data_IF_199844296843
#
_entry.id   IF_199844296843
#
_cell.length_a   1.000
_cell.length_b   1.000
_cell.length_c   1.000
_cell.angle_alpha   90.00
_cell.angle_beta   90.00
_cell.angle_gamma   90.00
#
_symmetry.space_group_name_H-M   'P 1'
#
loop_
_entity.id
_entity.type
_entity.pdbx_description
1 polymer ?
#
# COMPACT_ATOMS: atom_id res chain seq x y z
N UNK A 1 -34.95 58.16 11.26
CA UNK A 1 -34.71 57.34 9.92
C UNK A 1 -33.27 57.06 9.45
N UNK A 2 -32.62 56.14 10.71
CA UNK A 2 -30.98 56.49 10.42
C UNK A 2 -30.86 55.38 9.01
N UNK A 3 -30.34 55.98 7.70
CA UNK A 3 -29.99 55.06 6.51
C UNK A 3 -28.61 54.03 6.71
N UNK A 4 -28.81 52.82 6.71
CA UNK A 4 -27.65 51.88 6.90
C UNK A 4 -26.65 52.29 5.73
N UNK A 5 -24.93 52.67 6.10
CA UNK A 5 -24.14 52.48 4.77
C UNK A 5 -23.68 51.11 4.93
N UNK A 6 -24.07 50.36 4.10
CA UNK A 6 -23.50 49.37 3.36
C UNK A 6 -22.43 49.25 3.13
N UNK A 7 -20.58 49.07 3.63
CA UNK A 7 -19.92 49.02 3.17
C UNK A 7 -19.70 47.40 2.53
N UNK A 8 -19.61 47.78 0.91
CA UNK A 8 -19.24 47.18 0.15
C UNK A 8 -17.49 46.57 0.20
N UNK A 9 -16.86 45.86 1.17
CA UNK A 9 -15.79 45.44 0.76
C UNK A 9 -15.52 44.55 -0.34
N UNK A 10 -14.97 44.98 -0.97
CA UNK A 10 -15.07 44.31 -2.57
C UNK A 10 -14.59 42.83 -2.98
N UNK A 11 -14.73 41.97 -3.54
CA UNK A 11 -14.45 40.16 -3.83
C UNK A 11 -13.25 40.78 -4.15
N UNK A 12 -12.51 41.32 -4.66
CA UNK A 12 -10.90 41.01 -5.29
C UNK A 12 -10.31 40.61 -3.72
N UNK A 13 -10.17 41.37 -3.06
CA UNK A 13 -9.80 41.06 -1.40
C UNK A 13 -9.95 39.26 -0.98
N UNK A 14 -11.07 38.96 -1.76
CA UNK A 14 -11.28 37.65 -0.99
C UNK A 14 -10.48 36.59 -2.26
N UNK A 15 -10.40 36.63 -3.29
CA UNK A 15 -9.08 36.12 -4.42
C UNK A 15 -8.08 36.23 -3.99
N UNK A 16 -7.45 37.04 -4.07
CA UNK A 16 -6.47 37.53 -3.31
C UNK A 16 -5.73 36.45 -2.49
N UNK A 17 -6.85 36.16 -1.29
CA UNK A 17 -6.10 35.60 -0.37
C UNK A 17 -6.38 34.00 -0.38
N UNK A 18 -7.76 33.68 -1.71
CA UNK A 18 -7.19 32.14 -1.89
C UNK A 18 -5.97 31.97 -2.34
N UNK A 19 -5.86 32.51 -3.50
CA UNK A 19 -4.57 32.44 -4.45
C UNK A 19 -3.91 32.10 -3.96
N UNK A 20 -2.90 33.02 -2.79
CA UNK A 20 -1.67 33.35 -1.88
C UNK A 20 -1.61 31.98 -1.30
N UNK A 21 -3.18 31.49 -0.23
CA UNK A 21 -2.72 30.35 0.52
C UNK A 21 -2.81 28.86 -0.04
N UNK A 22 -3.35 28.98 -1.41
CA UNK A 22 -3.19 27.42 -2.26
C UNK A 22 -1.54 27.24 -2.86
N UNK A 23 -1.01 28.50 -3.08
CA UNK A 23 0.63 28.59 -3.45
C UNK A 23 1.57 28.00 -2.35
N UNK A 24 1.57 28.20 -0.98
CA UNK A 24 2.07 28.24 0.46
C UNK A 24 1.63 26.86 0.34
N UNK A 25 0.72 25.84 0.78
CA UNK A 25 0.41 24.51 0.40
C UNK A 25 1.24 24.10 0.06
N UNK A 26 0.74 24.02 -1.45
CA UNK A 26 1.62 22.99 -2.50
C UNK A 26 2.97 23.57 -2.66
N UNK A 27 3.64 24.30 -2.47
CA UNK A 27 4.94 24.28 -1.80
C UNK A 27 5.71 23.23 -0.60
N UNK A 28 4.95 23.67 0.68
CA UNK A 28 5.13 22.90 1.66
C UNK A 28 5.50 21.42 1.15
N UNK A 29 3.74 21.31 0.75
CA UNK A 29 3.44 19.69 0.55
C UNK A 29 4.17 18.92 -0.16
N UNK A 30 5.24 19.52 -1.48
CA UNK A 30 6.62 18.96 -2.33
C UNK A 30 7.56 18.98 -1.41
N UNK A 31 7.46 19.83 -0.71
CA UNK A 31 8.87 19.70 0.44
C UNK A 31 8.89 18.59 1.44
N UNK A 32 7.36 18.49 2.17
CA UNK A 32 7.05 17.35 2.67
C UNK A 32 7.33 16.22 2.19
N UNK A 33 6.93 15.91 1.41
CA UNK A 33 6.89 14.28 -0.01
C UNK A 33 8.42 14.18 0.08
N UNK A 34 9.46 15.50 -0.40
CA UNK A 34 10.55 14.72 -0.83
C UNK A 34 11.55 14.10 0.45
N UNK A 35 11.20 14.94 1.73
CA UNK A 35 11.54 14.26 3.14
C UNK A 35 10.81 12.90 3.42
N UNK A 36 10.00 12.77 3.40
CA UNK A 36 8.88 11.33 3.52
C UNK A 36 9.78 10.56 2.59
N UNK A 37 10.09 10.42 1.44
CA UNK A 37 10.24 10.08 0.36
C UNK A 37 11.95 9.48 0.18
N UNK A 38 12.52 10.72 1.04
CA UNK A 38 14.18 10.33 1.35
C UNK A 38 14.14 9.12 2.48
N UNK A 39 13.53 9.25 3.75
CA UNK A 39 13.16 8.62 4.97
C UNK A 39 13.03 7.28 3.94
N UNK A 40 11.96 6.72 3.84
CA UNK A 40 11.38 5.86 2.90
C UNK A 40 12.56 5.04 2.12
N UNK A 41 12.92 5.62 1.44
CA UNK A 41 14.30 5.18 0.58
C UNK A 41 15.19 4.76 1.47
N UNK A 42 15.95 5.48 2.13
CA UNK A 42 16.99 4.86 3.54
C UNK A 42 16.33 3.70 4.21
N UNK A 43 15.58 3.50 4.70
CA UNK A 43 14.44 2.34 5.33
C UNK A 43 14.60 1.22 4.88
N UNK A 44 14.22 1.50 3.22
CA UNK A 44 14.80 0.37 2.40
C UNK A 44 15.57 -0.18 1.54
N UNK A 45 16.58 0.46 1.93
CA UNK A 45 18.06 0.52 1.37
C UNK A 45 17.88 0.70 -0.36
N UNK A 46 17.14 1.65 -1.10
CA UNK A 46 17.22 2.18 -2.45
C UNK A 46 17.21 3.81 -2.35
N UNK A 47 17.30 3.97 -3.73
CA UNK A 47 17.25 5.28 -3.72
C UNK A 47 15.65 5.59 -4.22
N UNK A 48 15.26 6.51 -3.83
CA UNK A 48 14.14 7.15 -4.12
C UNK A 48 14.07 8.33 -4.76
N UNK A 49 13.44 8.75 -5.64
CA UNK A 49 12.60 9.67 -5.85
C UNK A 49 11.52 10.05 -6.64
N UNK A 50 11.02 11.08 -6.61
CA UNK A 50 9.19 11.76 -6.66
C UNK A 50 9.11 12.59 -7.29
N UNK A 51 8.28 12.51 -8.55
CA UNK A 51 7.25 13.47 -9.05
C UNK A 51 5.76 13.23 -8.57
N UNK A 52 5.50 14.54 -8.14
CA UNK A 52 4.65 15.04 -8.02
C UNK A 52 3.50 16.14 -8.75
N UNK A 53 2.47 15.63 -8.99
CA UNK A 53 1.45 16.53 -10.63
C UNK A 53 0.17 16.69 -9.79
N UNK A 54 -0.61 17.74 -9.90
CA UNK A 54 -1.83 18.03 -9.20
C UNK A 54 -2.39 19.22 -10.77
N UNK A 55 -3.25 17.96 -11.48
CA UNK A 55 -4.02 19.20 -12.06
C UNK A 55 -5.61 18.77 -12.41
N UNK A 56 -5.94 20.15 -12.18
CA UNK A 56 -7.61 20.15 -12.50
C UNK A 56 -8.29 19.29 -11.82
N UNK A 57 -8.38 18.87 -10.40
CA UNK A 57 -8.81 17.55 -10.06
C UNK A 57 -8.05 16.51 -9.54
N UNK A 58 -7.23 16.63 -9.99
CA UNK A 58 -6.84 15.28 -9.86
C UNK A 58 -5.02 15.19 -9.30
N UNK A 59 -4.79 14.92 -8.34
CA UNK A 59 -3.12 14.57 -7.35
C UNK A 59 -2.84 13.29 -7.69
N UNK A 60 -1.43 12.90 -8.65
CA UNK A 60 -0.73 11.68 -8.13
C UNK A 60 0.97 11.86 -7.75
N UNK A 61 1.20 10.72 -7.75
CA UNK A 61 2.75 10.33 -7.23
C UNK A 61 3.25 9.48 -8.21
N UNK A 62 4.35 9.57 -8.63
CA UNK A 62 5.02 8.72 -9.51
C UNK A 62 6.75 8.41 -8.51
N UNK A 63 6.94 7.47 -7.82
CA UNK A 63 7.80 7.30 -7.47
C UNK A 63 8.85 6.42 -8.49
N UNK A 64 10.31 6.81 -8.53
CA UNK A 64 11.34 6.45 -9.40
C UNK A 64 12.10 5.78 -8.25
N UNK A 65 12.48 4.36 -8.31
CA UNK A 65 13.18 3.14 -7.42
C UNK A 65 14.54 2.98 -8.29
N UNK A 66 15.33 2.93 -7.59
CA UNK A 66 16.78 2.21 -8.08
C UNK A 66 17.38 1.49 -6.95
N UNK A 67 16.81 0.22 -6.78
CA UNK A 67 17.37 -0.60 -5.68
C UNK A 67 18.30 -1.75 -6.51
N UNK A 68 19.37 -1.93 -5.54
CA UNK A 68 20.63 -3.08 -5.52
C UNK A 68 19.61 -4.62 -5.66
N UNK A 69 18.70 -4.19 -4.97
CA UNK A 69 18.24 -6.17 -4.75
C UNK A 69 17.01 -5.99 -5.81
N UNK A 70 16.99 -7.39 -6.16
CA UNK A 70 16.03 -7.86 -7.21
C UNK A 70 14.58 -8.83 -6.70
N UNK A 71 14.25 -7.91 -5.78
CA UNK A 71 12.87 -8.22 -4.85
C UNK A 71 11.53 -7.70 -5.12
N UNK A 72 11.07 -8.65 -5.88
CA UNK A 72 9.99 -8.24 -6.66
C UNK A 72 8.69 -7.48 -5.25
N UNK A 73 8.23 -7.61 -4.44
CA UNK A 73 7.85 -7.17 -2.88
C UNK A 73 8.24 -5.60 -2.91
N UNK A 74 9.34 -5.47 -3.67
CA UNK A 74 10.04 -4.57 -2.80
C UNK A 74 9.10 -2.83 -3.29
N UNK A 75 8.83 -3.10 -4.69
CA UNK A 75 7.88 -1.63 -5.38
C UNK A 75 6.32 -1.73 -4.36
N UNK A 76 5.78 -2.65 -4.16
CA UNK A 76 4.66 -2.65 -3.41
C UNK A 76 4.94 -2.08 -1.85
N UNK A 77 5.98 -2.49 -1.28
CA UNK A 77 6.40 -2.43 -0.17
C UNK A 77 6.46 -0.60 0.38
N UNK A 78 7.74 -0.30 -0.91
CA UNK A 78 7.57 0.94 -0.62
C UNK A 78 6.31 1.98 -0.87
N UNK A 79 5.68 1.61 -2.13
CA UNK A 79 4.76 2.54 -2.56
C UNK A 79 3.56 2.61 -1.42
N UNK A 80 3.23 1.37 -0.49
CA UNK A 80 2.86 1.83 0.52
C UNK A 80 3.08 2.40 1.79
N UNK A 81 4.41 1.94 2.11
CA UNK A 81 5.06 3.19 3.25
C UNK A 81 4.91 4.81 2.86
N UNK A 82 4.77 4.97 1.57
CA UNK A 82 5.00 6.18 1.01
C UNK A 82 3.35 6.62 0.86
N UNK A 83 2.49 5.78 0.84
CA UNK A 83 0.58 5.76 0.89
C UNK A 83 0.46 6.50 2.91
N UNK A 84 0.78 5.67 3.14
CA UNK A 84 1.34 5.54 4.57
C UNK A 84 2.06 7.45 5.45
N UNK A 85 3.31 7.27 4.69
CA UNK A 85 3.45 8.57 5.18
C UNK A 85 2.82 9.91 4.73
N UNK A 86 2.58 10.01 3.46
CA UNK A 86 1.53 10.92 3.29
C UNK A 86 0.27 11.15 3.58
N UNK A 87 -0.18 10.03 3.96
CA UNK A 87 -1.43 10.06 4.71
C UNK A 87 -1.34 10.73 5.97
N UNK A 88 -0.41 10.33 7.04
CA UNK A 88 -0.10 10.67 7.82
C UNK A 88 0.10 12.39 8.33
N UNK A 89 0.40 13.34 7.20
CA UNK A 89 0.68 14.41 6.57
C UNK A 89 -0.40 14.81 6.21
N UNK A 90 -1.70 14.42 5.90
CA UNK A 90 -3.23 14.78 5.13
C UNK A 90 -2.63 15.00 4.09
N UNK A 91 -1.43 14.50 3.48
CA UNK A 91 -1.28 14.89 1.79
C UNK A 91 -2.16 13.21 1.30
N UNK A 92 -2.99 13.29 0.43
CA UNK A 92 -3.86 12.26 -0.25
C UNK A 92 -3.72 12.47 -1.71
N UNK A 93 -3.10 12.00 -2.48
CA UNK A 93 -2.76 11.68 -3.73
C UNK A 93 -3.88 10.94 -4.26
N UNK A 94 -4.43 11.24 -5.60
CA UNK A 94 -5.95 10.17 -6.32
C UNK A 94 -5.08 8.64 -7.04
N UNK A 95 -3.34 9.24 -7.34
CA UNK A 95 -2.87 7.62 -8.10
C UNK A 95 -1.34 7.52 -7.25
N UNK A 96 -1.40 6.96 -7.11
CA UNK A 96 0.18 6.18 -6.89
C UNK A 96 0.93 5.35 -7.62
N UNK A 97 2.33 5.48 -8.01
CA UNK A 97 2.87 4.72 -8.81
C UNK A 97 4.14 4.86 -8.66
N UNK A 98 4.71 3.42 -8.95
CA UNK A 98 6.40 3.29 -8.69
C UNK A 98 6.73 2.63 -10.03
N UNK A 99 7.62 2.81 -10.73
CA UNK A 99 8.68 2.85 -11.86
C UNK A 99 10.09 2.30 -11.59
N UNK A 100 10.63 1.78 -12.31
CA UNK A 100 12.18 1.45 -12.19
C UNK A 100 12.57 1.90 -13.34
N UNK A 101 13.88 2.73 -13.39
CA UNK A 101 14.44 3.23 -14.67
C UNK A 101 14.97 2.26 -15.63
N UNK A 102 14.80 0.88 -15.60
CA UNK A 102 15.58 -0.39 -16.12
C UNK A 102 14.16 -0.96 -16.45
N UNK A 103 13.18 -0.81 -15.96
CA UNK A 103 11.98 -1.91 -16.03
C UNK A 103 11.00 -1.32 -16.75
N UNK A 104 10.54 -0.36 -16.67
CA UNK A 104 9.36 0.63 -16.80
C UNK A 104 8.48 1.07 -15.40
N UNK A 105 6.93 1.11 -15.79
CA UNK A 105 6.23 1.11 -14.59
C UNK A 105 6.46 -0.14 -14.02
N UNK A 106 6.43 -0.34 -12.70
CA UNK A 106 6.22 -1.57 -12.01
C UNK A 106 4.86 -1.77 -11.04
N UNK A 107 4.37 -1.01 -10.88
CA UNK A 107 3.18 -0.75 -9.95
C UNK A 107 2.31 0.39 -10.11
N UNK A 108 0.94 0.24 -10.29
CA UNK A 108 0.03 2.01 -10.24
C UNK A 108 -1.02 1.02 -9.55
N UNK A 109 -1.74 2.11 -8.51
CA UNK A 109 -3.10 2.19 -7.47
C UNK A 109 -3.47 3.42 -7.75
N UNK A 110 -4.64 3.31 -7.73
CA UNK A 110 -5.71 4.53 -7.32
C UNK A 110 -5.60 4.53 -5.63
N UNK A 111 -5.72 5.59 -5.27
CA UNK A 111 -5.93 5.90 -3.58
C UNK A 111 -7.52 4.95 -3.04
N UNK A 112 -7.89 4.10 -3.88
CA UNK A 112 -9.23 3.01 -3.36
C UNK A 112 -8.34 1.78 -3.06
N UNK A 113 -7.57 1.63 -4.01
CA UNK A 113 -6.92 0.31 -4.07
C UNK A 113 -5.77 0.24 -2.81
N UNK A 114 -4.94 1.33 -2.74
CA UNK A 114 -4.13 1.48 -1.99
C UNK A 114 -4.79 1.49 -0.25
N UNK A 115 -6.17 1.70 -0.33
CA UNK A 115 -7.19 1.17 1.02
C UNK A 115 -7.29 -0.27 1.09
N UNK A 116 -7.06 -0.77 0.06
CA UNK A 116 -7.42 -2.29 -0.01
C UNK A 116 -6.65 -3.07 0.29
N UNK A 117 -5.54 -2.25 -0.35
CA UNK A 117 -3.82 -2.89 0.07
C UNK A 117 -3.91 -2.81 1.75
N UNK A 118 -4.05 -1.86 2.51
CA UNK A 118 -4.05 -1.36 4.05
C UNK A 118 -4.98 -2.20 4.77
N UNK A 119 -6.25 -2.46 4.38
CA UNK A 119 -7.37 -3.54 4.95
C UNK A 119 -6.52 -5.07 4.69
N UNK A 120 -6.03 -5.63 3.21
CA UNK A 120 -5.48 -6.74 3.36
C UNK A 120 -3.81 -7.37 4.28
N UNK A 121 -3.63 -5.88 4.20
CA UNK A 121 -2.33 -5.91 5.40
C UNK A 121 -2.95 -6.49 6.85
N UNK A 122 -4.17 -5.93 7.16
CA UNK A 122 -5.24 -5.82 8.72
C UNK A 122 -5.70 -7.49 8.93
N UNK A 123 -5.84 -8.08 7.87
CA UNK A 123 -6.21 -9.23 7.43
C UNK A 123 -5.28 -10.49 7.60
N UNK A 124 -4.36 -10.10 6.98
CA UNK A 124 -3.43 -10.89 6.70
C UNK A 124 -2.62 -10.40 8.53
N UNK A 125 -2.52 -10.29 9.07
CA UNK A 125 -1.76 -9.80 10.24
C UNK A 125 -3.15 -11.09 11.71
N UNK A 126 -4.13 -10.95 10.96
CA UNK A 126 -5.07 -11.47 11.95
C UNK A 126 -5.21 -13.02 11.61
N UNK A 127 -4.34 -13.48 10.30
CA UNK A 127 -4.41 -14.47 9.92
C UNK A 127 -2.73 -15.39 10.76
N UNK A 128 -2.02 -14.68 10.32
CA UNK A 128 -1.28 -14.59 10.91
C UNK A 128 -0.78 -14.83 12.60
N UNK A 129 -2.06 -14.10 13.14
CA UNK A 129 -2.04 -14.02 14.73
C UNK A 129 -2.33 -15.82 14.96
N UNK A 130 -3.20 -16.55 13.65
CA UNK A 130 -3.99 -17.51 14.33
C UNK A 130 -2.98 -18.74 14.21
N UNK A 131 -2.17 -18.12 12.98
CA UNK A 131 -1.06 -19.47 13.11
C UNK A 131 -0.12 -19.67 14.16
N UNK A 132 0.63 -18.18 14.84
CA UNK A 132 1.21 -17.90 15.94
C UNK A 132 0.43 -18.87 17.01
N UNK A 133 -0.87 -18.82 17.32
CA UNK A 133 -1.59 -19.63 18.35
C UNK A 133 -1.66 -21.03 17.75
N UNK A 134 -1.03 -21.46 16.80
CA UNK A 134 -1.23 -22.38 16.34
C UNK A 134 -2.35 -23.23 15.62
N UNK A 135 -3.91 -22.43 15.63
CA UNK A 135 -5.16 -23.04 15.52
C UNK A 135 -5.15 -22.58 13.59
N UNK A 136 -3.98 -23.90 13.09
CA UNK A 136 -4.23 -24.26 12.30
C UNK A 136 -5.40 -24.97 11.18
N UNK A 137 -6.48 -25.67 12.02
CA UNK A 137 -8.10 -25.55 11.52
C UNK A 137 -8.73 -24.18 11.30
N UNK A 138 -8.49 -23.12 11.80
CA UNK A 138 -9.24 -22.15 11.35
C UNK A 138 -8.50 -21.30 10.27
N UNK A 139 -7.08 -21.45 10.19
CA UNK A 139 -6.32 -21.32 9.22
C UNK A 139 -6.39 -21.81 7.75
N UNK A 140 -7.11 -22.98 7.76
CA UNK A 140 -7.62 -24.08 6.47
C UNK A 140 -8.60 -23.49 6.35
N UNK A 141 -9.82 -23.19 7.37
CA UNK A 141 -11.42 -22.91 6.73
C UNK A 141 -11.14 -21.65 6.29
N UNK A 142 -10.24 -20.72 6.05
CA UNK A 142 -9.59 -19.41 5.26
C UNK A 142 -9.35 -19.79 4.37
N UNK A 143 -8.73 -20.90 3.62
CA UNK A 143 -7.80 -21.42 2.15
C UNK A 143 -9.87 -21.04 1.37
N UNK A 144 -9.61 -20.76 0.51
CA UNK A 144 -10.61 -20.78 -0.66
C UNK A 144 -11.18 -22.03 -0.73
N UNK A 145 -11.96 -22.31 -1.96
CA UNK A 145 -12.31 -23.57 -1.86
C UNK A 145 -11.97 -24.48 -3.35
N UNK A 146 -11.61 -23.50 -4.17
CA UNK A 146 -10.34 -23.75 -4.94
C UNK A 146 -9.09 -24.62 -4.44
N UNK A 147 -8.17 -24.29 -3.48
CA UNK A 147 -6.81 -24.36 -2.56
C UNK A 147 -7.61 -25.81 -2.10
N UNK A 148 -8.53 -25.94 -1.10
CA UNK A 148 -9.22 -26.91 -0.62
C UNK A 148 -9.34 -28.46 -1.48
N UNK A 149 -10.28 -28.07 -2.70
CA UNK A 149 -10.18 -29.24 -3.82
C UNK A 149 -8.22 -30.18 -3.84
N UNK A 150 -7.75 -28.66 -3.91
CA UNK A 150 -6.45 -29.37 -4.73
C UNK A 150 -5.22 -30.25 -3.63
N UNK A 151 -5.65 -29.46 -2.19
CA UNK A 151 -4.69 -30.23 -1.35
C UNK A 151 -5.34 -30.71 -0.06
N UNK A 152 -5.14 -31.83 0.46
CA UNK A 152 -5.63 -32.37 1.50
C UNK A 152 -5.18 -31.68 2.80
N UNK A 153 -6.29 -31.78 3.68
CA UNK A 153 -6.22 -31.07 5.04
C UNK A 153 -5.02 -31.20 5.88
N UNK A 154 -4.74 -33.01 5.99
CA UNK A 154 -3.31 -32.93 6.82
C UNK A 154 -2.27 -32.93 5.89
N UNK A 155 -1.90 -32.47 4.71
CA UNK A 155 -0.92 -31.71 3.83
C UNK A 155 -1.00 -30.36 4.41
N UNK A 156 -1.75 -29.60 4.23
CA UNK A 156 -1.51 -28.42 4.96
C UNK A 156 -1.37 -28.07 6.20
N UNK A 157 -1.55 -28.86 7.09
CA UNK A 157 -1.71 -28.77 8.44
C UNK A 157 -0.01 -28.91 8.96
N UNK A 158 0.35 -30.26 8.24
CA UNK A 158 1.98 -30.70 8.47
C UNK A 158 2.91 -29.53 7.84
N UNK A 159 2.08 -28.72 6.50
CA UNK A 159 3.20 -27.57 6.08
C UNK A 159 3.04 -26.40 7.30
N UNK A 160 1.38 -26.11 7.29
CA UNK A 160 1.43 -25.06 8.39
C UNK A 160 2.65 -25.12 9.86
N UNK A 161 2.64 -26.42 10.21
CA UNK A 161 3.48 -26.52 11.36
C UNK A 161 4.78 -26.36 11.36
N UNK A 162 5.09 -26.71 10.24
CA UNK A 162 6.44 -26.25 10.16
C UNK A 162 7.22 -24.99 9.87
N UNK A 163 6.32 -23.82 9.84
CA UNK A 163 6.44 -23.03 9.61
C UNK A 163 7.19 -22.05 10.49
N UNK A 164 8.01 -21.15 10.71
CA UNK A 164 8.38 -20.30 11.55
C UNK A 164 7.13 -19.21 11.66
N UNK A 165 6.71 -18.62 13.19
CA UNK A 165 5.27 -17.82 13.36
C UNK A 165 6.19 -16.42 13.73
N UNK A 166 7.41 -16.44 13.81
CA UNK A 166 7.79 -15.07 13.98
C UNK A 166 8.03 -13.96 13.32
N UNK A 167 6.84 -13.97 11.73
CA UNK A 167 6.92 -12.93 10.89
C UNK A 167 6.50 -11.75 11.72
N UNK A 168 6.85 -10.42 11.19
CA UNK A 168 7.01 -9.61 11.87
C UNK A 168 7.15 -8.48 11.15
N UNK A 169 8.19 -8.52 9.98
CA UNK A 169 8.39 -7.16 9.07
C UNK A 169 7.36 -7.55 7.88
N UNK A 170 6.62 -6.58 8.03
CA UNK A 170 6.02 -6.21 6.58
C UNK A 170 6.97 -6.21 5.04
N UNK A 171 6.79 -7.23 4.40
CA UNK A 171 7.76 -7.29 3.18
C UNK A 171 7.05 -6.62 2.40
N UNK A 172 5.86 -6.35 1.63
CA UNK A 172 5.39 -5.47 0.76
C UNK A 172 4.26 -6.27 0.21
N UNK A 173 3.76 -6.06 -0.89
CA UNK A 173 2.75 -6.47 -1.54
C UNK A 173 3.15 -6.62 -3.55
N UNK A 174 2.69 -7.47 -4.24
CA UNK A 174 2.54 -6.94 -5.19
C UNK A 174 0.54 -7.50 -5.48
N UNK A 175 0.37 -7.53 -7.20
CA UNK A 175 -1.14 -7.77 -7.54
C UNK A 175 -0.93 -8.23 -8.70
N UNK A 176 -1.82 -9.56 -9.57
CA UNK A 176 -1.23 -9.67 -10.45
C UNK A 176 -3.14 -10.66 -10.74
N UNK A 177 -3.42 -11.11 -11.96
CA UNK A 177 -4.31 -12.19 -12.20
C UNK A 177 -4.04 -13.40 -12.57
N UNK A 178 -5.32 -14.31 -11.51
CA UNK A 178 -4.93 -15.69 -11.62
C UNK A 178 -6.40 -16.24 -11.95
N UNK A 179 -6.72 -17.11 -13.14
CA UNK A 179 -7.80 -17.37 -13.42
C UNK A 179 -9.22 -16.47 -13.87
N UNK A 180 -8.36 -15.04 -14.31
CA UNK A 180 -9.61 -13.63 -14.68
C UNK A 180 -9.43 -13.00 -13.14
N UNK A 181 -9.07 -13.91 -11.74
CA UNK A 181 -8.99 -13.19 -10.83
C UNK A 181 -8.18 -12.34 -10.18
N UNK A 182 -8.52 -10.97 -10.16
CA UNK A 182 -8.07 -9.82 -10.11
C UNK A 182 -7.40 -10.40 -8.46
N UNK A 183 -5.51 -10.68 -8.04
CA UNK A 183 -5.22 -11.30 -6.91
C UNK A 183 -4.27 -10.11 -6.35
N UNK A 184 -4.41 -9.97 -4.83
CA UNK A 184 -2.94 -9.08 -4.28
C UNK A 184 -2.30 -10.19 -3.12
N UNK A 185 -0.98 -10.00 -3.42
CA UNK A 185 -0.10 -11.26 -2.68
C UNK A 185 0.42 -10.03 -1.71
N UNK A 186 0.08 -10.27 -0.16
CA UNK A 186 0.69 -9.56 0.65
C UNK A 186 1.62 -10.55 1.59
N UNK A 187 3.00 -9.48 2.08
CA UNK A 187 4.20 -10.90 2.50
C UNK A 187 4.69 -10.04 3.43
N UNK A 188 5.11 -11.09 4.58
CA UNK A 188 5.95 -10.82 5.76
C UNK A 188 7.06 -11.18 5.79
N UNK A 189 7.70 -11.05 6.19
CA UNK A 189 9.13 -11.73 6.63
C UNK A 189 9.84 -11.85 7.92
N UNK A 190 10.71 -12.62 8.26
CA UNK A 190 11.24 -13.13 9.87
C UNK A 190 12.83 -12.65 9.10
N UNK A 191 13.97 -13.46 9.79
CA UNK A 191 15.18 -13.53 9.16
C UNK A 191 16.12 -14.47 8.47
N UNK A 192 14.80 -15.37 8.53
CA UNK A 192 14.91 -16.51 7.48
C UNK A 192 14.33 -17.08 6.40
N UNK A 193 12.39 -16.23 6.79
CA UNK A 193 11.42 -16.82 6.06
C UNK A 193 11.30 -15.43 5.24
N UNK A 194 10.41 -15.68 4.39
CA UNK A 194 8.93 -14.86 3.58
C UNK A 194 7.69 -15.74 3.44
N UNK A 195 6.90 -15.64 4.01
CA UNK A 195 5.76 -16.12 4.32
C UNK A 195 4.48 -14.61 3.24
N UNK A 196 3.61 -15.45 2.67
CA UNK A 196 2.73 -14.73 1.48
C UNK A 196 1.54 -15.56 1.06
N UNK A 197 0.89 -14.61 1.37
CA UNK A 197 -0.97 -14.36 1.54
C UNK A 197 -1.37 -13.97 -0.01
N UNK A 198 -2.28 -14.71 -1.00
CA UNK A 198 -2.56 -14.16 -2.13
C UNK A 198 -4.23 -13.72 -1.58
N UNK A 199 -4.89 -12.98 -1.87
CA UNK A 199 -6.15 -12.62 -1.20
C UNK A 199 -6.80 -12.21 -2.67
N UNK A 200 -7.80 -12.08 -2.89
CA UNK A 200 -8.52 -11.46 -3.60
C UNK A 200 -9.10 -10.09 -3.88
N UNK A 201 -8.88 -9.06 -4.76
CA UNK A 201 -8.67 -8.27 -4.71
C UNK A 201 -10.37 -6.83 -4.51
N UNK A 202 -11.35 -8.28 -4.32
CA UNK A 202 -12.28 -8.05 -3.63
C UNK A 202 -12.88 -7.95 -2.47
N UNK A 203 -12.70 -6.78 -1.68
CA UNK A 203 -12.77 -6.63 -0.18
C UNK A 203 -13.95 -7.67 -0.05
N UNK A 204 -14.96 -7.94 -0.27
CA UNK A 204 -16.03 -8.86 0.69
C UNK A 204 -15.55 -10.10 0.46
N UNK A 205 -14.58 -10.86 -0.27
CA UNK A 205 -13.98 -11.86 0.12
C UNK A 205 -12.43 -11.83 0.96
N UNK A 206 -12.85 -12.62 2.33
CA UNK A 206 -12.08 -13.04 2.87
C UNK A 206 -10.83 -14.24 3.21
N UNK A 207 -10.81 -14.86 1.81
CA UNK A 207 -10.55 -15.78 1.34
C UNK A 207 -8.93 -15.68 1.15
N UNK A 208 -8.28 -17.00 1.58
CA UNK A 208 -6.92 -17.13 1.14
C UNK A 208 -6.89 -18.02 -0.27
N UNK A 209 -6.44 -17.10 -1.54
CA UNK A 209 -6.86 -17.62 -2.51
C UNK A 209 -5.06 -18.60 -3.07
N UNK A 210 -3.92 -18.25 -2.26
CA UNK A 210 -2.70 -19.12 -2.56
C UNK A 210 -1.63 -18.37 -1.20
N UNK A 211 -0.65 -19.54 -0.80
CA UNK A 211 0.30 -19.09 0.04
C UNK A 211 1.45 -19.91 -0.07
N UNK A 212 2.59 -19.25 -0.16
CA UNK A 212 3.94 -19.93 0.16
C UNK A 212 4.60 -19.15 1.31
N UNK A 213 5.77 -20.39 1.08
CA UNK A 213 7.11 -19.28 2.29
C UNK A 213 8.19 -19.83 0.89
N UNK A 214 9.44 -18.88 1.11
CA UNK A 214 10.48 -18.86 0.48
C UNK A 214 11.87 -18.85 2.14
N UNK A 215 12.79 -19.56 1.86
CA UNK A 215 14.09 -19.57 2.23
C UNK A 215 14.95 -18.91 2.05
#
# INVERSE_FOLDING_TARGET
MGLFKTNYRSPFVLLITILVFTGCDFANDKKTIEQEITQIGKKNNCLLTASYTVSTNKSSIVLNIQARTENIFLPGKVLFETYKALKKKSIVCDNYSIKSSNKGLMLAQTKEEMRAVSQRIELYESHLNLLKQRRYELVYNLLSDDIKQKIEKDTVFKYLSALSTDFTEFNGFDTFIYNNSPLMEVSFKNKKEVLSFAYSTDLSDGKIHGFHVRR
#
